data_IF_163652236381
#
_entry.id   IF_163652236381
#
_cell.length_a   1.000
_cell.length_b   1.000
_cell.length_c   1.000
_cell.angle_alpha   90.00
_cell.angle_beta   90.00
_cell.angle_gamma   90.00
#
_symmetry.space_group_name_H-M   'P 1'
#
loop_
_entity.id
_entity.type
_entity.pdbx_description
1 polymer ?
#
# COMPACT_ATOMS: atom_id res chain seq x y z
N UNK A 1 36.05 8.91 38.15
CA UNK A 1 35.36 6.58 37.73
C UNK A 1 34.13 7.20 37.82
N UNK A 2 33.28 7.79 36.11
CA UNK A 2 31.98 7.71 36.28
C UNK A 2 31.48 8.31 34.98
N UNK A 3 31.71 7.06 34.12
CA UNK A 3 31.46 7.64 32.26
C UNK A 3 31.64 6.12 31.61
N UNK A 4 30.49 5.09 31.90
CA UNK A 4 29.89 4.46 30.75
C UNK A 4 28.33 4.05 31.47
N UNK A 5 27.81 4.37 31.42
CA UNK A 5 26.10 4.13 31.62
C UNK A 5 25.21 4.66 30.38
N UNK A 6 25.46 5.51 29.44
CA UNK A 6 24.70 6.37 28.28
C UNK A 6 24.37 5.90 26.86
N UNK A 7 25.03 4.69 26.56
CA UNK A 7 24.98 4.04 24.51
C UNK A 7 24.39 2.88 24.66
N UNK A 8 23.71 2.26 25.72
CA UNK A 8 22.72 1.34 25.50
C UNK A 8 20.95 1.70 25.07
N UNK A 9 20.78 2.89 25.80
CA UNK A 9 19.08 2.99 25.45
C UNK A 9 18.88 4.04 24.24
N UNK A 10 19.30 3.71 22.93
CA UNK A 10 18.98 4.38 22.19
C UNK A 10 18.60 3.55 21.03
N UNK A 11 19.44 2.37 20.88
CA UNK A 11 18.97 1.25 19.88
C UNK A 11 17.90 0.40 20.84
N UNK A 12 17.18 0.46 21.51
CA UNK A 12 16.23 -0.50 22.14
C UNK A 12 14.97 0.64 21.70
N UNK A 13 14.84 1.98 21.51
CA UNK A 13 13.76 3.11 20.65
C UNK A 13 13.65 2.42 19.48
N UNK A 14 14.35 2.10 18.62
CA UNK A 14 14.15 1.70 17.30
C UNK A 14 13.35 0.24 16.86
N UNK A 15 13.82 -0.13 17.73
CA UNK A 15 12.56 -1.70 17.64
C UNK A 15 11.31 -1.88 17.59
N UNK A 16 11.09 -0.55 19.11
CA UNK A 16 8.88 -1.02 19.01
C UNK A 16 8.45 -0.43 17.92
N UNK A 17 9.28 0.22 17.23
CA UNK A 17 8.01 1.31 16.12
C UNK A 17 8.08 0.08 15.01
N UNK A 18 8.77 -1.19 14.48
CA UNK A 18 8.16 -2.04 13.69
C UNK A 18 7.19 -2.91 14.01
N UNK A 19 6.06 -2.47 14.96
CA UNK A 19 4.96 -2.98 15.07
C UNK A 19 4.27 -3.62 14.24
N UNK A 20 3.91 -4.92 14.10
CA UNK A 20 3.39 -5.81 13.33
C UNK A 20 2.42 -5.52 12.33
N UNK A 21 2.77 -5.15 11.55
CA UNK A 21 2.10 -4.76 10.09
C UNK A 21 0.86 -5.76 10.23
N UNK A 22 0.87 -6.69 10.44
CA UNK A 22 -0.26 -7.90 10.44
C UNK A 22 -1.00 -7.51 11.32
N UNK A 23 -0.89 -7.26 12.43
CA UNK A 23 -1.37 -7.32 14.11
C UNK A 23 -2.27 -5.98 13.74
N UNK A 24 -2.00 -4.83 13.56
CA UNK A 24 -2.24 -3.84 12.55
C UNK A 24 -3.66 -3.89 12.00
N UNK A 25 -2.90 -4.39 10.48
CA UNK A 25 -3.88 -4.68 9.50
C UNK A 25 -5.38 -5.52 9.82
N UNK A 26 -4.98 -6.38 10.56
CA UNK A 26 -5.93 -7.42 11.08
C UNK A 26 -6.93 -7.05 11.97
N UNK A 27 -6.07 -5.94 12.77
CA UNK A 27 -7.40 -5.20 14.22
C UNK A 27 -8.07 -4.53 13.25
N UNK A 28 -7.26 -3.49 12.27
CA UNK A 28 -8.42 -2.17 11.21
C UNK A 28 -9.38 -3.10 10.30
N UNK A 29 -8.97 -4.53 9.75
CA UNK A 29 -9.42 -4.80 8.74
C UNK A 29 -10.76 -5.83 9.53
N UNK A 30 -10.67 -6.13 10.88
CA UNK A 30 -11.99 -6.09 11.49
C UNK A 30 -13.03 -5.43 11.91
N UNK A 31 -12.74 -3.77 12.07
CA UNK A 31 -13.67 -2.88 12.61
C UNK A 31 -14.00 -2.16 11.46
N UNK A 32 -13.51 -1.98 9.86
CA UNK A 32 -13.83 -1.61 8.74
C UNK A 32 -13.99 -2.49 7.36
N UNK A 33 -14.53 -3.93 8.10
CA UNK A 33 -14.94 -4.50 6.61
C UNK A 33 -13.71 -4.57 5.55
N UNK A 34 -12.97 -4.71 5.83
CA UNK A 34 -11.94 -4.43 4.87
C UNK A 34 -11.28 -6.26 4.06
N UNK A 35 -10.75 -6.15 3.14
CA UNK A 35 -10.22 -7.38 2.68
C UNK A 35 -9.01 -8.19 3.37
N UNK A 36 -8.74 -8.71 4.49
CA UNK A 36 -7.54 -9.23 4.92
C UNK A 36 -7.02 -10.06 4.63
N UNK A 37 -5.85 -10.05 4.53
CA UNK A 37 -4.96 -10.85 3.71
C UNK A 37 -4.83 -12.03 4.36
N UNK A 38 -4.81 -13.20 3.44
CA UNK A 38 -4.71 -14.82 3.57
C UNK A 38 -3.36 -15.67 4.52
N UNK A 39 -2.71 -14.70 4.82
CA UNK A 39 -1.28 -15.13 5.37
C UNK A 39 0.11 -14.35 5.48
N UNK A 40 0.37 -14.32 6.84
CA UNK A 40 1.14 -13.49 7.05
C UNK A 40 2.84 -14.15 7.32
N UNK A 41 3.66 -14.09 7.41
CA UNK A 41 4.58 -14.26 7.82
C UNK A 41 5.59 -12.66 8.46
N UNK A 42 5.94 -13.00 9.68
CA UNK A 42 6.54 -11.78 10.28
C UNK A 42 7.83 -11.98 9.92
N UNK A 43 8.66 -10.93 9.87
CA UNK A 43 10.08 -10.82 9.75
C UNK A 43 10.77 -9.61 10.54
N UNK A 44 11.94 -9.80 11.13
CA UNK A 44 12.50 -8.45 11.91
C UNK A 44 12.38 -7.03 10.86
N UNK A 45 12.94 -7.36 9.49
CA UNK A 45 12.84 -6.33 8.64
C UNK A 45 11.68 -5.91 7.28
N UNK A 46 11.31 -6.91 7.56
CA UNK A 46 9.74 -6.77 6.55
C UNK A 46 8.53 -7.83 6.93
N UNK A 47 7.25 -7.79 6.29
CA UNK A 47 6.67 -9.01 6.36
C UNK A 47 6.49 -9.16 5.47
N UNK A 48 5.86 -10.44 4.92
CA UNK A 48 5.20 -11.24 4.00
C UNK A 48 3.62 -11.25 3.79
N UNK A 49 2.97 -10.65 3.04
CA UNK A 49 1.63 -10.62 3.07
C UNK A 49 1.04 -11.04 1.71
N UNK A 50 0.07 -12.09 2.12
CA UNK A 50 -0.92 -12.47 0.78
C UNK A 50 -2.46 -11.55 0.52
N UNK A 51 -2.13 -11.09 -0.60
CA UNK A 51 -3.76 -10.38 -0.91
C UNK A 51 -4.09 -11.60 -1.61
N UNK A 52 -5.93 -11.98 -1.38
CA UNK A 52 -6.68 -12.69 -2.27
C UNK A 52 -6.87 -11.88 -4.05
N UNK A 53 -7.54 -12.51 -4.72
CA UNK A 53 -7.83 -11.53 -5.38
C UNK A 53 -9.12 -10.55 -5.40
N UNK A 54 -8.92 -9.28 -5.70
CA UNK A 54 -9.75 -8.33 -5.67
C UNK A 54 -9.69 -7.45 -6.37
N UNK A 55 -11.35 -6.98 -6.60
CA UNK A 55 -11.98 -5.84 -7.70
C UNK A 55 -11.31 -4.85 -7.32
N UNK A 56 -10.74 -3.93 -7.97
CA UNK A 56 -10.37 -2.63 -7.57
C UNK A 56 -10.88 -1.84 -8.73
N UNK A 57 -10.89 -0.20 -8.62
CA UNK A 57 -11.29 0.62 -9.61
C UNK A 57 -10.48 1.26 -9.80
N UNK A 58 -9.28 1.61 -10.63
CA UNK A 58 -8.15 2.24 -11.01
C UNK A 58 -7.84 3.55 -11.82
N UNK A 59 -7.11 4.57 -11.77
CA UNK A 59 -6.55 5.33 -12.79
C UNK A 59 -5.20 6.01 -13.09
N UNK A 60 -4.50 5.76 -14.16
CA UNK A 60 -3.12 6.48 -14.12
C UNK A 60 -3.43 7.74 -14.24
N UNK A 61 -2.38 8.30 -13.37
CA UNK A 61 -2.14 9.96 -12.91
C UNK A 61 -0.19 9.84 -12.95
N UNK A 62 -0.53 11.24 -14.35
CA UNK A 62 1.27 11.68 -13.88
C UNK A 62 1.10 12.77 -12.64
N UNK A 63 1.93 12.69 -12.20
CA UNK A 63 2.11 13.36 -10.72
C UNK A 63 3.50 13.88 -10.35
N UNK A 64 3.85 15.01 -9.64
CA UNK A 64 5.27 14.84 -9.74
C UNK A 64 5.66 14.06 -8.33
N UNK A 65 4.90 13.53 -7.59
CA UNK A 65 4.85 12.90 -6.24
C UNK A 65 3.30 12.03 -5.76
N UNK A 66 3.65 11.42 -4.77
CA UNK A 66 2.77 9.94 -4.47
C UNK A 66 0.97 11.00 -3.91
N UNK A 67 1.41 11.88 -2.84
CA UNK A 67 0.42 12.97 -2.67
C UNK A 67 -0.28 13.41 -3.86
N UNK A 68 0.14 14.46 -4.88
CA UNK A 68 -0.45 14.44 -5.88
C UNK A 68 -0.89 13.71 -6.77
N UNK A 69 -0.40 12.62 -6.49
CA UNK A 69 -0.77 11.68 -7.53
C UNK A 69 -2.11 10.98 -6.78
N UNK A 70 -2.18 10.60 -5.40
CA UNK A 70 -3.48 10.42 -5.04
C UNK A 70 -4.58 11.25 -4.93
N UNK A 71 -4.38 12.69 -4.81
CA UNK A 71 -5.48 13.65 -4.60
C UNK A 71 -6.04 13.79 -5.84
N UNK A 72 -5.29 13.72 -6.89
CA UNK A 72 -6.01 13.84 -8.13
C UNK A 72 -6.45 12.42 -8.48
N UNK A 73 -5.97 11.22 -8.62
CA UNK A 73 -7.42 9.57 -8.89
C UNK A 73 -7.69 9.63 -7.69
N UNK A 74 -7.85 9.94 -6.77
CA UNK A 74 -8.98 9.70 -5.78
C UNK A 74 -10.09 10.36 -5.48
N UNK A 75 -10.12 11.91 -6.19
CA UNK A 75 -11.00 12.38 -7.23
C UNK A 75 -11.97 11.84 -8.01
N UNK A 76 -11.23 11.28 -8.83
CA UNK A 76 -11.76 10.42 -10.29
C UNK A 76 -12.51 8.97 -9.75
N UNK A 77 -11.68 8.44 -8.83
CA UNK A 77 -12.59 7.04 -8.14
C UNK A 77 -13.41 7.23 -7.57
N UNK A 78 -13.78 8.44 -6.99
CA UNK A 78 -14.53 8.86 -5.38
C UNK A 78 -15.58 9.49 -6.40
N UNK A 79 -15.27 9.98 -7.63
CA UNK A 79 -16.94 10.75 -8.69
C UNK A 79 -17.12 9.25 -9.34
N UNK A 80 -16.65 7.90 -9.39
CA UNK A 80 -17.00 6.84 -10.43
C UNK A 80 -17.95 5.74 -9.10
N UNK A 81 -17.57 5.94 -7.72
CA UNK A 81 -18.16 5.35 -6.67
C UNK A 81 -19.58 6.18 -6.15
N UNK A 82 -19.34 7.56 -6.50
CA UNK A 82 -20.26 8.13 -6.05
C UNK A 82 -21.40 8.70 -7.68
N UNK A 83 -21.93 7.72 -8.01
CA UNK A 83 -22.87 7.70 -9.12
C UNK A 83 -22.06 8.13 -10.67
N UNK A 84 -20.75 8.24 -10.43
CA UNK A 84 -20.20 8.34 -12.10
C UNK A 84 -19.69 7.37 -12.77
N UNK A 85 -20.71 6.37 -12.79
CA UNK A 85 -20.69 4.98 -13.51
C UNK A 85 -21.96 5.10 -14.39
N UNK A 86 -22.17 4.10 -15.69
CA UNK A 86 -22.92 4.58 -16.66
C UNK A 86 -24.29 3.65 -15.91
N UNK A 87 -24.54 2.83 -14.92
CA UNK A 87 -25.77 2.44 -14.00
C UNK A 87 -25.93 4.01 -12.89
N UNK A 88 -25.45 5.13 -12.89
CA UNK A 88 -25.89 6.14 -11.86
C UNK A 88 -26.12 5.44 -10.39
N UNK A 89 -25.34 4.74 -9.92
CA UNK A 89 -25.72 4.07 -8.60
C UNK A 89 -23.85 4.51 -7.93
N UNK A 90 -24.69 4.06 -6.41
CA UNK A 90 -22.79 4.06 -5.56
C UNK A 90 -22.78 2.74 -5.54
N UNK A 91 -21.33 3.01 -5.75
CA UNK A 91 -20.64 1.33 -5.37
C UNK A 91 -19.69 1.58 -4.23
N UNK A 92 -20.14 0.93 -3.07
CA UNK A 92 -19.66 0.38 -1.91
C UNK A 92 -17.74 0.24 -2.08
N UNK A 93 -17.01 0.67 -1.35
CA UNK A 93 -15.61 0.90 -1.14
C UNK A 93 -14.90 0.28 0.02
N UNK A 94 -14.25 -0.73 0.34
CA UNK A 94 -13.23 -1.14 1.80
C UNK A 94 -11.98 -0.43 1.38
N UNK A 95 -11.39 -0.97 2.49
CA UNK A 95 -9.91 -1.01 2.68
C UNK A 95 -9.37 -2.03 2.25
N UNK A 96 -8.08 -2.05 1.45
CA UNK A 96 -7.41 -0.92 1.54
C UNK A 96 -7.42 -0.19 0.22
N UNK A 97 -6.88 1.40 0.18
CA UNK A 97 -7.26 1.89 -0.78
C UNK A 97 -5.68 1.86 -1.18
N UNK A 98 -4.77 3.15 -2.20
CA UNK A 98 -3.53 3.15 -2.39
C UNK A 98 -3.09 3.45 -3.40
N UNK A 99 -1.84 3.34 -3.64
CA UNK A 99 -0.88 3.82 -5.03
C UNK A 99 0.00 2.70 -5.47
N UNK A 100 0.11 2.85 -6.86
CA UNK A 100 1.50 1.71 -7.30
C UNK A 100 2.51 2.72 -7.74
N UNK A 101 3.10 2.78 -7.60
CA UNK A 101 4.52 3.85 -8.14
C UNK A 101 5.17 3.18 -8.68
N UNK A 102 5.82 3.33 -9.90
CA UNK A 102 6.95 2.81 -10.68
C UNK A 102 8.08 3.44 -10.30
N UNK A 103 9.45 2.81 -10.65
CA UNK A 103 10.55 3.06 -10.73
C UNK A 103 11.55 2.62 -11.85
N UNK A 104 12.18 3.23 -12.42
CA UNK A 104 13.50 3.13 -13.05
C UNK A 104 14.65 3.54 -12.50
N UNK A 105 15.87 2.74 -12.76
CA UNK A 105 16.94 3.30 -12.63
C UNK A 105 17.25 3.45 -10.62
N UNK A 106 16.70 2.81 -9.94
CA UNK A 106 16.23 3.53 -8.46
C UNK A 106 15.42 5.11 -8.18
N UNK A 107 14.92 5.48 -9.00
CA UNK A 107 14.63 6.39 -8.78
C UNK A 107 12.63 6.34 -9.40
N UNK A 108 11.82 7.35 -8.13
CA UNK A 108 10.49 7.20 -8.67
C UNK A 108 10.09 8.12 -9.79
N UNK A 109 9.46 7.68 -11.09
CA UNK A 109 8.74 8.10 -11.72
C UNK A 109 7.52 8.98 -11.50
N UNK A 110 7.45 9.94 -12.15
CA UNK A 110 5.68 10.79 -12.07
C UNK A 110 5.08 10.08 -12.98
N UNK A 111 4.53 8.98 -12.88
CA UNK A 111 3.48 8.31 -13.42
C UNK A 111 3.28 7.12 -12.12
N UNK A 112 1.77 6.81 -12.09
CA UNK A 112 1.03 6.42 -10.81
C UNK A 112 0.04 5.56 -10.98
N UNK A 113 -0.30 5.17 -10.41
CA UNK A 113 -1.11 4.08 -10.36
C UNK A 113 -2.17 4.08 -9.16
N UNK A 114 -3.49 5.25 -8.55
CA UNK A 114 -3.86 4.72 -7.89
C UNK A 114 -5.19 4.32 -7.96
N UNK A 115 -5.44 3.46 -6.62
CA UNK A 115 -7.14 2.22 -6.56
C UNK A 115 -7.65 2.42 -5.57
N UNK A 116 -8.57 2.15 -5.91
CA UNK A 116 -9.78 1.82 -4.35
C UNK A 116 -10.55 0.30 -4.56
N UNK A 117 -10.42 -0.27 -3.55
CA UNK A 117 -10.77 -2.10 -3.54
C UNK A 117 -12.37 -1.40 -3.40
N UNK A 118 -12.72 -2.67 -4.22
CA UNK A 118 -14.04 -3.01 -4.30
C UNK A 118 -14.92 -3.59 -3.55
N UNK A 119 -16.06 -3.60 -2.69
CA UNK A 119 -16.36 -4.68 -1.48
C UNK A 119 -17.07 -5.55 -2.31
N UNK A 120 -16.12 -6.96 -1.77
CA UNK A 120 -16.23 -8.45 -2.46
C UNK A 120 -18.14 -8.68 -3.06
N UNK A 121 -19.01 -8.27 -2.53
CA UNK A 121 -20.02 -7.93 -2.73
C UNK A 121 -20.53 -7.46 -3.54
N UNK A 122 -19.89 -6.65 -3.94
CA UNK A 122 -20.17 -6.12 -5.55
C UNK A 122 -19.37 -6.95 -7.03
N UNK A 123 -20.17 -8.24 -7.21
CA UNK A 123 -19.52 -8.81 -7.90
C UNK A 123 -19.59 -8.32 -9.60
N UNK A 124 -20.14 -7.62 -9.86
CA UNK A 124 -20.53 -7.00 -11.47
C UNK A 124 -20.45 -5.48 -11.08
N UNK A 125 -19.75 -4.95 -10.40
CA UNK A 125 -19.70 -3.28 -10.85
C UNK A 125 -20.14 -2.93 -12.08
N UNK A 126 -20.70 -1.47 -12.20
CA UNK A 126 -21.15 -1.07 -13.43
C UNK A 126 -19.35 -0.59 -13.98
N UNK A 127 -19.85 0.12 -15.30
CA UNK A 127 -18.62 0.38 -16.08
C UNK A 127 -18.37 2.27 -15.05
N UNK A 128 -17.01 2.58 -15.21
CA UNK A 128 -17.24 4.09 -15.37
C UNK A 128 -17.58 5.17 -16.22
N UNK A 129 -17.99 6.06 -16.29
CA UNK A 129 -18.31 6.92 -17.60
C UNK A 129 -17.08 7.56 -17.97
N UNK A 130 -16.44 7.76 -16.71
CA UNK A 130 -14.80 8.53 -16.97
C UNK A 130 -13.69 7.35 -18.07
N UNK A 131 -13.45 7.81 -19.46
CA UNK A 131 -12.73 6.59 -20.00
C UNK A 131 -11.23 6.52 -19.24
N UNK A 132 -11.00 7.23 -18.21
CA UNK A 132 -9.39 7.25 -17.91
C UNK A 132 -9.91 6.45 -16.69
N UNK A 133 -10.63 5.90 -16.06
CA UNK A 133 -10.65 5.08 -15.00
C UNK A 133 -11.38 3.69 -15.39
N UNK A 134 -10.47 2.48 -14.68
CA UNK A 134 -10.85 1.37 -15.44
C UNK A 134 -11.20 0.01 -13.82
N UNK A 135 -12.01 -0.53 -14.14
CA UNK A 135 -11.94 -1.78 -13.13
C UNK A 135 -11.52 -2.82 -13.72
N UNK A 136 -10.42 -3.65 -12.49
CA UNK A 136 -9.66 -4.32 -12.45
C UNK A 136 -9.89 -5.94 -11.95
N UNK A 137 -9.38 -6.39 -12.18
CA UNK A 137 -9.58 -7.91 -11.28
C UNK A 137 -7.51 -8.28 -11.32
N UNK A 138 -7.56 -8.08 -9.70
CA UNK A 138 -6.49 -8.05 -9.55
C UNK A 138 -5.98 -9.22 -9.16
N UNK A 139 -5.03 -10.20 -9.62
CA UNK A 139 -4.99 -11.57 -9.39
C UNK A 139 -4.46 -11.62 -7.79
N UNK A 140 -4.75 -12.89 -6.91
CA UNK A 140 -3.76 -13.04 -5.72
C UNK A 140 -2.14 -12.48 -5.48
N UNK A 141 -1.64 -12.39 -4.92
CA UNK A 141 -0.20 -11.83 -5.13
C UNK A 141 0.72 -11.70 -3.33
N UNK A 142 1.48 -11.68 -3.57
CA UNK A 142 2.64 -12.03 -2.31
C UNK A 142 3.09 -10.59 -2.81
N UNK A 143 3.13 -9.90 -1.47
CA UNK A 143 3.85 -8.66 -1.25
C UNK A 143 5.40 -9.19 0.38
N UNK A 144 6.45 -8.33 0.02
CA UNK A 144 7.43 -7.76 1.06
C UNK A 144 6.98 -6.50 1.37
N UNK A 145 6.49 -6.29 2.59
CA UNK A 145 5.87 -4.81 3.35
C UNK A 145 6.25 -4.94 4.63
N UNK A 146 6.29 -3.29 4.75
CA UNK A 146 6.21 -2.69 6.15
C UNK A 146 5.12 -1.91 6.59
N UNK A 147 4.96 -1.85 7.59
CA UNK A 147 3.71 -1.01 8.29
C UNK A 147 4.44 0.58 8.79
N UNK A 148 4.32 1.09 8.41
CA UNK A 148 3.81 3.09 9.55
C UNK A 148 3.18 3.85 9.38
N UNK A 149 3.45 4.73 9.93
CA UNK A 149 2.26 5.97 10.17
C UNK A 149 2.36 6.69 9.06
N UNK A 150 1.16 7.49 8.16
CA UNK A 150 1.45 7.92 7.00
C UNK A 150 1.50 9.55 7.95
N UNK A 151 1.71 9.83 8.82
CA UNK A 151 2.18 10.95 9.27
C UNK A 151 3.73 11.38 9.05
N UNK A 152 4.12 10.67 8.09
CA UNK A 152 6.14 10.66 7.68
C UNK A 152 5.78 11.94 6.21
N UNK A 153 6.80 12.78 6.59
CA UNK A 153 6.71 13.19 5.24
C UNK A 153 7.62 12.55 4.04
N UNK A 154 6.98 13.15 2.72
CA UNK A 154 7.96 12.17 1.70
C UNK A 154 8.99 12.00 1.53
N UNK A 155 10.01 12.77 2.11
CA UNK A 155 11.71 12.38 2.10
C UNK A 155 11.23 10.99 2.94
N UNK A 156 10.35 11.17 4.16
CA UNK A 156 10.74 9.86 4.58
C UNK A 156 10.06 8.60 4.07
N UNK A 157 8.89 8.80 4.00
CA UNK A 157 8.39 7.64 3.04
C UNK A 157 9.37 7.08 1.98
N UNK A 158 9.91 7.82 0.95
CA UNK A 158 11.14 7.26 0.21
C UNK A 158 12.57 6.38 0.68
N UNK A 159 12.90 7.06 1.83
CA UNK A 159 14.01 6.63 2.82
C UNK A 159 13.46 5.21 2.88
N UNK A 160 11.97 5.40 3.58
CA UNK A 160 11.54 3.88 4.37
C UNK A 160 11.32 2.91 2.76
N UNK A 161 10.94 3.46 1.90
CA UNK A 161 10.74 2.30 0.38
C UNK A 161 12.08 2.14 0.26
N UNK A 162 13.18 2.57 -0.01
CA UNK A 162 14.56 1.97 -0.62
C UNK A 162 15.46 1.11 0.56
N UNK A 163 15.05 1.49 1.81
CA UNK A 163 15.37 0.90 3.06
C UNK A 163 14.64 -0.60 3.11
N UNK A 164 13.28 -0.83 2.80
CA UNK A 164 12.76 -1.94 2.07
C UNK A 164 13.52 -2.60 1.55
N UNK A 165 14.03 -1.98 -0.17
CA UNK A 165 14.70 -3.00 -1.03
C UNK A 165 15.90 -3.11 -0.98
N UNK A 166 16.35 -2.03 0.01
CA UNK A 166 18.32 -2.95 0.74
C UNK A 166 18.03 -3.89 1.39
N UNK A 167 17.18 -4.09 2.13
CA UNK A 167 16.76 -5.16 3.07
C UNK A 167 16.81 -6.64 2.34
N UNK A 168 15.45 -6.46 1.45
CA UNK A 168 15.42 -7.65 0.58
C UNK A 168 16.48 -8.10 -0.49
N UNK A 169 17.24 -6.93 -0.87
CA UNK A 169 18.62 -7.33 -2.03
C UNK A 169 19.65 -7.87 -1.18
N UNK A 170 19.86 -7.29 1.12
CA UNK A 170 20.32 -7.82 1.54
C UNK A 170 20.15 -9.59 1.96
N UNK A 171 19.23 -9.55 2.26
CA UNK A 171 18.43 -10.54 2.57
C UNK A 171 18.16 -11.90 1.28
N UNK A 172 18.67 -11.83 -0.08
CA UNK A 172 18.57 -12.23 -1.16
C UNK A 172 17.36 -12.33 -1.66
N UNK A 173 16.44 -11.68 -1.53
CA UNK A 173 14.68 -12.05 -1.49
C UNK A 173 14.81 -11.64 -3.10
N UNK A 174 13.46 -12.77 -4.07
CA UNK A 174 13.39 -12.31 -5.06
C UNK A 174 12.12 -11.41 -4.84
N UNK A 175 12.21 -9.97 -5.26
CA UNK A 175 11.26 -9.02 -5.50
C UNK A 175 11.13 -8.51 -7.10
N UNK A 176 10.06 -7.89 -7.53
CA UNK A 176 10.14 -6.90 -8.68
C UNK A 176 10.69 -5.44 -8.22
N UNK A 177 11.86 -5.23 -8.76
CA UNK A 177 11.97 -3.89 -8.35
C UNK A 177 11.77 -2.69 -9.16
N UNK A 178 10.82 -3.15 -9.97
CA UNK A 178 10.37 -2.09 -11.14
C UNK A 178 9.06 -1.37 -10.97
N UNK A 179 8.55 -1.61 -9.56
CA UNK A 179 7.43 -0.75 -8.85
C UNK A 179 7.32 -1.33 -7.61
N UNK A 180 6.23 0.03 -7.21
CA UNK A 180 5.99 -0.64 -5.30
C UNK A 180 4.51 -0.25 -5.48
N UNK A 181 3.95 -0.77 -4.24
CA UNK A 181 2.93 -0.75 -4.02
C UNK A 181 2.49 0.31 -2.66
N UNK A 182 1.62 1.07 -1.94
CA UNK A 182 1.20 1.63 -1.14
C UNK A 182 -0.08 1.40 -0.62
N UNK A 183 -0.42 0.32 0.16
CA UNK A 183 -1.58 0.35 0.40
C UNK A 183 -2.18 1.18 2.38
N UNK A 184 -3.11 2.17 1.68
CA UNK A 184 -3.95 2.79 3.24
C UNK A 184 -4.92 1.89 3.72
N UNK A 185 -4.65 1.46 4.84
CA UNK A 185 -5.97 1.22 5.53
C UNK A 185 -6.98 1.80 7.00
N UNK A 186 -6.68 2.40 7.02
CA UNK A 186 -7.24 4.02 7.00
C UNK A 186 -6.93 5.49 7.32
N UNK A 187 -7.70 6.84 7.46
CA UNK A 187 -7.36 7.89 7.74
C UNK A 187 -6.54 8.45 8.58
N UNK A 188 -6.78 7.38 9.59
CA UNK A 188 -5.51 7.99 10.99
C UNK A 188 -4.41 7.10 10.72
N UNK A 189 -3.96 6.88 9.62
CA UNK A 189 -2.19 6.81 9.04
C UNK A 189 -1.66 5.25 8.76
N UNK A 190 -2.68 4.12 9.28
CA UNK A 190 -1.79 3.12 9.00
C UNK A 190 -1.45 3.01 7.30
N UNK A 191 0.20 2.83 7.31
CA UNK A 191 0.03 2.53 5.85
C UNK A 191 0.88 1.55 5.69
N UNK A 192 0.83 0.01 4.78
CA UNK A 192 1.44 -0.77 4.01
C UNK A 192 2.52 -0.02 3.24
N UNK A 193 3.78 -0.52 3.13
CA UNK A 193 4.31 -0.31 2.03
C UNK A 193 5.09 -1.25 1.68
N UNK A 194 5.83 -1.80 0.09
CA UNK A 194 6.07 -3.07 -0.19
C UNK A 194 6.59 -3.09 -1.44
N UNK A 195 7.18 -4.08 -1.68
CA UNK A 195 7.52 -4.85 -3.48
C UNK A 195 6.62 -6.42 -3.31
N UNK A 196 6.32 -6.52 -4.83
CA UNK A 196 5.40 -7.76 -5.33
C UNK A 196 7.05 -9.10 -4.92
N UNK A 197 6.02 -10.19 -4.38
CA UNK A 197 7.52 -11.17 -4.27
C UNK A 197 7.39 -11.81 -5.71
N UNK A 198 8.59 -11.69 -6.40
CA UNK A 198 8.86 -12.89 -7.35
C UNK A 198 9.42 -14.39 -6.94
N UNK A 199 8.95 -15.00 -7.84
CA UNK A 199 9.44 -16.40 -7.81
C UNK A 199 8.90 -16.88 -6.38
N UNK A 200 8.98 -18.93 -7.02
CA UNK A 200 8.45 -20.09 -5.76
C UNK A 200 9.36 -19.32 -4.65
#
# INVERSE_FOLDING_TARGET
MLRIFLTVSVLFWNHLAAQNLVGKVIELCDENDCQKPSIFVEDKNYDEVQFKERKRVETEVDAEDIESALAIGLEKLFSYARCGNVAGTIVPLSAPWGVIGYLKNGEIQQKFRVFLVIVPQVTNPPAPTDPTVEIVTAPPVWYYGRAFDTKVDKKQMEERLFQIMKDLEQDNQSFDSTYFIMDIFNTDGLTGMGFEKTGE
#
